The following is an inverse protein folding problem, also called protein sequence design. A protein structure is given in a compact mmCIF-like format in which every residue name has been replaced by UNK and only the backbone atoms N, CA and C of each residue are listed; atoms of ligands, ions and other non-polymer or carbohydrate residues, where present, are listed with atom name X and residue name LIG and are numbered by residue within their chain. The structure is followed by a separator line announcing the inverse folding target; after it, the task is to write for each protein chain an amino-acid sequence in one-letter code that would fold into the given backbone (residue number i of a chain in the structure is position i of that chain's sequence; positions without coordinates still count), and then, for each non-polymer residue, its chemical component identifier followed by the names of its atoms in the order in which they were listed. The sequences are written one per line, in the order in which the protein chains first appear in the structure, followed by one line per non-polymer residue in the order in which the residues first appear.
data_IF_673533435700
#
_entry.id   IF_673533435700
#
_cell.length_a   1.000
_cell.length_b   1.000
_cell.length_c   1.000
_cell.angle_alpha   90.00
_cell.angle_beta   90.00
_cell.angle_gamma   90.00
#
_symmetry.space_group_name_H-M   'P 1'
#
loop_
_entity.id
_entity.type
_entity.pdbx_description
1 polymer ?
#
# COMPACT_ATOMS: atom_id res chain seq x y z
N UNK A 1 10.50 -11.61 -0.30
CA UNK A 1 10.14 -11.82 1.15
C UNK A 1 8.93 -12.59 0.63
N UNK A 2 8.70 -13.72 0.92
CA UNK A 2 7.47 -14.66 0.90
C UNK A 2 6.33 -14.15 1.74
N UNK A 3 5.23 -13.71 1.31
CA UNK A 3 4.51 -13.74 2.16
C UNK A 3 3.93 -15.06 3.35
N UNK A 4 3.87 -15.20 4.28
CA UNK A 4 3.64 -16.55 5.43
C UNK A 4 2.50 -16.83 4.64
N UNK A 5 2.31 -18.25 4.54
CA UNK A 5 0.59 -19.04 3.74
C UNK A 5 -0.11 -19.00 4.60
N UNK A 6 0.08 -18.64 6.48
CA UNK A 6 -0.87 -18.65 7.75
C UNK A 6 -1.62 -17.20 7.02
N UNK A 7 -1.22 -16.07 5.77
CA UNK A 7 -1.94 -15.26 5.83
C UNK A 7 -3.18 -15.40 5.00
N UNK A 8 -3.54 -16.66 3.73
CA UNK A 8 -4.34 -17.37 2.98
C UNK A 8 -5.49 -18.17 3.83
N UNK A 9 -6.40 -17.78 3.56
CA UNK A 9 -7.69 -18.72 3.50
C UNK A 9 -8.47 -18.15 5.33
N UNK A 10 -7.90 -16.91 5.91
CA UNK A 10 -8.15 -15.50 6.94
C UNK A 10 -8.43 -14.74 6.57
N UNK A 11 -9.49 -14.14 7.79
CA UNK A 11 -9.83 -12.48 7.64
C UNK A 11 -8.93 -12.18 8.59
N UNK A 12 -8.46 -11.14 7.60
CA UNK A 12 -6.92 -10.27 8.70
C UNK A 12 -7.75 -8.68 8.73
N UNK A 13 -7.40 -8.03 9.84
CA UNK A 13 -7.63 -6.88 9.95
C UNK A 13 -6.38 -5.93 9.56
N UNK A 14 -6.32 -5.20 8.98
CA UNK A 14 -5.53 -4.00 8.39
C UNK A 14 -5.39 -2.66 8.80
N UNK A 15 -5.28 -2.72 10.15
CA UNK A 15 -5.86 -1.01 10.56
C UNK A 15 -4.59 -0.23 9.24
N UNK A 16 -5.21 1.10 9.39
CA UNK A 16 -4.35 1.79 8.77
C UNK A 16 -3.95 3.05 9.21
N UNK A 17 -2.83 3.46 9.42
CA UNK A 17 -2.02 4.41 10.14
C UNK A 17 -2.37 5.72 9.36
N UNK A 18 -3.36 6.14 8.71
CA UNK A 18 -3.76 7.16 8.32
C UNK A 18 -5.01 7.32 9.61
N UNK A 19 -5.30 6.85 10.76
CA UNK A 19 -6.25 7.27 11.92
C UNK A 19 -4.68 7.51 12.85
N UNK A 20 -3.98 7.15 12.81
CA UNK A 20 -2.77 7.02 14.27
C UNK A 20 -1.96 8.40 14.36
N UNK A 21 -2.03 8.72 15.90
CA UNK A 21 -1.23 10.46 15.70
C UNK A 21 0.55 10.15 15.31
N UNK A 22 0.08 10.91 13.92
CA UNK A 22 1.28 11.12 12.96
C UNK A 22 2.66 11.60 14.16
N UNK A 23 2.57 12.08 15.21
CA UNK A 23 3.76 12.42 16.05
C UNK A 23 4.57 11.13 16.22
N UNK A 24 3.82 10.08 16.65
CA UNK A 24 4.13 8.93 17.21
C UNK A 24 3.54 7.82 16.22
N UNK A 25 3.94 7.87 15.36
CA UNK A 25 3.56 6.62 14.21
C UNK A 25 4.46 5.31 14.10
N UNK A 26 5.16 5.22 15.03
CA UNK A 26 6.29 4.02 15.30
C UNK A 26 5.56 3.20 16.65
N UNK A 27 5.12 3.93 17.65
CA UNK A 27 4.78 3.68 18.92
C UNK A 27 3.48 2.97 18.36
N UNK A 28 2.67 3.95 17.93
CA UNK A 28 1.24 3.21 16.91
C UNK A 28 1.29 2.31 16.49
N UNK A 29 2.37 1.99 15.54
CA UNK A 29 2.63 0.46 15.04
C UNK A 29 2.62 -0.34 15.74
N UNK A 30 3.92 -0.62 17.14
CA UNK A 30 3.72 -1.39 17.87
C UNK A 30 2.60 -1.70 18.91
N UNK A 31 1.75 -0.78 18.91
CA UNK A 31 0.72 -1.42 19.56
C UNK A 31 -0.41 -1.74 18.98
N UNK A 32 -0.61 -1.81 18.04
CA UNK A 32 -1.12 -2.37 17.11
C UNK A 32 -0.52 -3.98 16.59
N UNK A 33 0.28 -3.52 16.58
CA UNK A 33 1.30 -5.42 16.41
C UNK A 33 1.17 -6.55 17.89
N UNK A 34 1.00 -5.69 19.12
CA UNK A 34 1.17 -5.81 20.25
C UNK A 34 -0.40 -6.61 20.53
N UNK A 35 -1.50 -5.72 19.80
CA UNK A 35 -2.76 -6.17 19.67
C UNK A 35 -3.39 -7.25 18.60
N UNK A 36 -1.93 -8.20 18.13
CA UNK A 36 -1.82 -9.25 17.23
C UNK A 36 -2.11 -9.21 16.00
N UNK A 37 -2.55 -7.77 15.18
CA UNK A 37 -2.52 -7.24 13.54
C UNK A 37 -0.87 -8.17 12.78
N UNK A 38 -1.21 -8.49 11.95
CA UNK A 38 -0.06 -9.21 11.16
C UNK A 38 0.36 -8.35 9.82
N UNK A 39 -0.59 -7.30 9.12
CA UNK A 39 -0.13 -6.15 8.41
C UNK A 39 -0.75 -5.25 8.72
N UNK A 40 0.49 -4.48 8.61
CA UNK A 40 0.07 -2.49 8.34
C UNK A 40 -0.41 -1.98 7.14
N UNK A 41 -1.60 -1.08 7.19
CA UNK A 41 -1.79 -0.46 6.01
C UNK A 41 -1.00 0.91 6.22
N UNK A 42 -0.57 1.31 4.70
CA UNK A 42 -0.72 2.74 4.80
C UNK A 42 -1.21 3.22 3.74
N UNK A 43 -1.78 4.22 3.48
CA UNK A 43 -3.22 5.11 2.57
C UNK A 43 -1.65 6.84 2.30
N UNK A 44 -1.37 6.64 0.70
CA UNK A 44 -0.76 7.22 0.17
C UNK A 44 -1.39 8.17 -0.55
N UNK A 45 -1.82 9.82 -0.49
CA UNK A 45 -2.29 10.36 -1.04
C UNK A 45 -1.15 11.68 -1.64
N UNK A 46 -1.71 12.01 -2.44
CA UNK A 46 -1.50 13.43 -3.07
C UNK A 46 -1.73 14.86 -3.40
N UNK A 47 -2.96 14.87 -3.15
CA UNK A 47 -3.71 15.74 -3.20
C UNK A 47 -4.42 16.11 -4.47
N UNK A 48 -4.15 15.47 -5.56
CA UNK A 48 -4.32 15.68 -7.00
C UNK A 48 -5.61 14.63 -7.44
N UNK A 49 -5.32 13.00 -7.44
CA UNK A 49 -6.09 11.99 -7.18
C UNK A 49 -6.91 11.87 -6.18
N UNK A 50 -6.73 12.48 -4.84
CA UNK A 50 -7.60 12.55 -3.66
C UNK A 50 -7.72 13.58 -3.51
N UNK A 51 -8.61 14.30 -2.86
CA UNK A 51 -8.13 15.60 -2.18
C UNK A 51 -7.82 15.64 -0.77
N UNK A 52 -6.78 14.93 -0.11
CA UNK A 52 -6.21 14.66 0.37
C UNK A 52 -4.76 14.34 0.42
N UNK A 53 -3.83 14.65 1.49
CA UNK A 53 -2.03 14.44 1.35
C UNK A 53 -1.94 14.11 2.57
N UNK A 54 -1.00 12.87 2.40
CA UNK A 54 -0.66 12.05 3.99
C UNK A 54 0.78 11.67 3.48
N UNK A 55 1.30 10.63 3.28
CA UNK A 55 2.62 9.94 3.14
C UNK A 55 3.71 10.19 2.08
N UNK A 56 4.74 10.16 2.24
CA UNK A 56 5.51 9.82 0.76
C UNK A 56 6.22 8.12 0.86
N UNK A 57 7.38 8.39 -0.06
CA UNK A 57 8.40 7.14 0.51
C UNK A 57 9.11 7.22 1.78
N UNK A 58 9.75 8.36 2.28
CA UNK A 58 10.01 8.60 3.42
C UNK A 58 9.22 8.24 4.76
N UNK A 59 8.21 8.21 4.74
CA UNK A 59 7.41 8.05 6.04
C UNK A 59 7.51 6.33 5.59
N UNK A 60 7.31 5.86 4.77
CA UNK A 60 7.15 4.02 4.41
C UNK A 60 8.62 3.94 5.17
N UNK A 61 9.68 4.32 4.52
CA UNK A 61 11.47 4.03 5.14
C UNK A 61 11.66 4.25 6.35
N UNK A 62 11.15 5.83 7.13
CA UNK A 62 10.93 5.88 8.68
C UNK A 62 10.37 4.47 9.67
N UNK A 63 9.26 4.08 9.17
CA UNK A 63 8.47 3.36 9.47
C UNK A 63 9.19 1.50 9.68
N UNK A 64 10.08 1.75 8.26
CA UNK A 64 9.85 0.17 8.39
C UNK A 64 11.23 -0.36 9.93
N UNK A 65 11.68 0.18 9.89
CA UNK A 65 12.31 -0.36 11.20
C UNK A 65 11.70 -0.40 13.18
N UNK A 66 9.92 0.01 12.55
CA UNK A 66 9.28 -0.56 13.76
C UNK A 66 8.34 -1.53 13.71
N UNK A 67 8.32 -2.32 12.13
CA UNK A 67 8.00 -3.15 12.70
C UNK A 67 8.02 -4.70 11.26
N UNK A 68 8.36 -5.82 11.75
CA UNK A 68 8.39 -6.41 10.89
C UNK A 68 7.49 -7.25 10.02
N UNK A 69 6.09 -6.32 10.20
CA UNK A 69 4.89 -6.68 9.58
C UNK A 69 5.08 -6.84 7.99
N UNK A 70 4.23 -6.67 7.07
CA UNK A 70 3.82 -5.98 5.79
C UNK A 70 3.52 -5.32 5.81
N UNK A 71 4.05 -4.42 5.05
CA UNK A 71 3.47 -3.11 4.83
C UNK A 71 2.88 -3.04 3.37
N UNK A 72 1.46 -2.93 3.62
CA UNK A 72 0.64 -2.89 2.04
C UNK A 72 -0.27 -1.29 2.45
N UNK A 73 0.89 -0.93 0.84
CA UNK A 73 0.86 0.50 0.65
C UNK A 73 0.08 0.75 -0.48
N UNK A 74 -1.64 1.50 -0.05
CA UNK A 74 -2.18 1.85 -1.24
C UNK A 74 -1.92 3.57 -1.85
N UNK A 75 -1.85 3.36 -3.24
CA UNK A 75 -1.55 4.50 -4.26
C UNK A 75 -2.31 5.29 -4.53
N UNK A 76 -3.10 6.36 -3.50
CA UNK A 76 -3.86 7.18 -4.48
C UNK A 76 -3.64 8.10 -5.04
N UNK A 77 -2.74 8.70 -5.87
CA UNK A 77 -1.64 9.43 -6.22
C UNK A 77 -1.84 9.30 -7.70
N UNK A 78 -1.46 10.35 -8.29
CA UNK A 78 -1.92 9.83 -10.09
C UNK A 78 -0.23 10.03 -10.33
N UNK A 79 -0.36 9.22 -11.64
CA UNK A 79 1.01 8.21 -12.23
C UNK A 79 1.69 7.69 -11.34
N UNK A 80 1.35 6.41 -10.60
CA UNK A 80 1.75 5.98 -9.72
C UNK A 80 2.84 4.45 -10.52
N UNK A 81 2.58 4.81 -11.41
CA UNK A 81 4.22 4.12 -12.32
C UNK A 81 5.16 4.63 -11.92
N UNK A 82 5.44 6.17 -11.65
CA UNK A 82 6.85 6.93 -11.50
C UNK A 82 6.88 6.75 -9.91
N UNK A 83 6.23 6.14 -9.60
CA UNK A 83 6.91 5.79 -7.53
C UNK A 83 7.06 4.45 -7.10
N UNK A 84 6.71 3.47 -7.95
CA UNK A 84 6.86 2.07 -7.68
C UNK A 84 8.09 2.09 -7.01
N UNK A 85 9.04 2.18 -7.66
CA UNK A 85 10.46 1.91 -7.47
C UNK A 85 11.05 2.68 -5.86
N UNK A 86 10.58 3.99 -5.95
CA UNK A 86 10.62 4.68 -4.54
C UNK A 86 10.04 4.03 -3.02
N UNK A 87 8.84 3.53 -3.35
CA UNK A 87 7.91 2.92 -2.37
C UNK A 87 8.32 1.62 -2.06
N UNK A 88 8.90 0.68 -3.26
CA UNK A 88 9.74 -0.93 -3.14
C UNK A 88 10.92 -0.35 -1.98
N UNK A 89 11.91 0.69 -2.60
CA UNK A 89 12.92 0.87 -2.23
C UNK A 89 12.65 1.52 -0.39
N UNK A 90 11.82 1.71 -0.26
CA UNK A 90 11.07 2.11 1.31
C UNK A 90 10.78 1.43 2.00
N UNK A 91 10.50 0.08 1.56
CA UNK A 91 9.72 -1.01 2.54
C UNK A 91 8.59 -1.56 2.06
N UNK A 92 7.67 -1.10 1.10
CA UNK A 92 6.34 -1.31 0.81
C UNK A 92 6.83 -3.32 0.39
N UNK A 93 6.16 -4.33 0.81
CA UNK A 93 5.42 -5.31 0.64
C UNK A 93 4.46 -5.29 -0.32
N UNK A 94 3.49 -4.87 0.10
CA UNK A 94 2.06 -4.80 -1.43
C UNK A 94 2.36 -3.76 -2.12
N UNK A 95 1.65 -3.26 -2.94
CA UNK A 95 1.75 -2.12 -3.64
C UNK A 95 0.44 -2.04 -4.78
N UNK A 96 -0.41 -1.75 -3.87
CA UNK A 96 -2.16 -1.27 -4.52
C UNK A 96 -2.31 -0.18 -5.37
N UNK A 97 -2.49 0.08 -6.77
CA UNK A 97 -2.52 1.42 -7.32
C UNK A 97 -4.21 1.05 -7.76
N UNK A 98 -4.37 2.64 -8.52
CA UNK A 98 -6.04 2.62 -8.68
C UNK A 98 -5.80 2.81 -10.36
N UNK A 99 -6.85 1.69 -11.27
CA UNK A 99 -6.84 1.81 -12.77
C UNK A 99 -6.79 2.90 -13.64
N UNK A 100 -7.42 4.12 -12.36
CA UNK A 100 -8.16 5.53 -12.92
C UNK A 100 -6.64 6.65 -13.31
N UNK A 101 -6.25 5.88 -12.30
CA UNK A 101 -4.47 6.79 -11.94
C UNK A 101 -3.44 6.12 -13.43
N UNK A 102 -3.70 4.82 -13.60
CA UNK A 102 -2.36 4.46 -14.52
C UNK A 102 -2.60 4.63 -15.68
N UNK A 103 -1.73 4.85 -16.50
CA UNK A 103 -1.74 5.12 -17.82
C UNK A 103 -1.93 3.94 -18.74
N UNK A 104 -1.10 2.50 -18.36
CA UNK A 104 -0.92 1.19 -18.90
C UNK A 104 -1.11 0.67 -17.18
N UNK A 105 -2.21 0.13 -16.23
CA UNK A 105 -2.09 -0.64 -14.90
C UNK A 105 -1.48 -1.97 -14.97
N UNK A 106 -1.76 -2.50 -16.18
CA UNK A 106 -1.04 -4.23 -16.52
C UNK A 106 0.42 -3.74 -16.55
N UNK A 107 0.88 -2.41 -17.21
CA UNK A 107 2.79 -2.73 -17.33
C UNK A 107 3.16 -2.55 -15.89
N UNK A 108 2.31 -1.51 -14.72
CA UNK A 108 2.85 -0.84 -13.48
C UNK A 108 2.55 -2.36 -12.72
N UNK A 109 1.42 -3.05 -13.06
CA UNK A 109 1.61 -4.48 -12.02
C UNK A 109 2.48 -5.26 -12.23
N UNK A 110 2.87 -5.61 -13.44
CA UNK A 110 4.21 -6.41 -13.75
C UNK A 110 5.73 -5.48 -12.85
N UNK A 111 5.63 -4.46 -13.28
CA UNK A 111 6.79 -4.01 -12.84
C UNK A 111 6.86 -4.20 -11.26
N UNK A 112 5.59 -4.04 -10.58
CA UNK A 112 5.31 -4.13 -8.58
C UNK A 112 6.03 -6.12 -8.58
N UNK A 113 5.43 -6.86 -9.68
CA UNK A 113 5.65 -7.98 -9.76
C UNK A 113 7.14 -8.34 -9.87
N UNK A 114 8.27 -7.69 -10.85
CA UNK A 114 9.55 -7.39 -11.15
C UNK A 114 10.33 -7.29 -9.79
N UNK A 115 9.96 -6.85 -9.37
CA UNK A 115 10.05 -6.34 -7.85
C UNK A 115 10.25 -6.97 -6.61
N UNK A 116 9.62 -8.46 -6.60
CA UNK A 116 9.34 -9.29 -5.34
C UNK A 116 8.05 -8.56 -4.69
N UNK A 117 7.37 -7.86 -5.17
CA UNK A 117 6.17 -7.33 -4.38
C UNK A 117 5.22 -8.15 -4.68
N UNK A 118 4.29 -7.67 -3.93
CA UNK A 118 2.59 -8.17 -4.16
C UNK A 118 2.00 -7.02 -4.98
N UNK A 119 1.51 -7.37 -6.14
CA UNK A 119 0.34 -5.96 -6.90
C UNK A 119 -1.06 -6.15 -6.30
N UNK A 120 -1.74 -4.77 -6.16
CA UNK A 120 -3.17 -4.39 -5.93
C UNK A 120 -3.39 -3.65 -6.71
N UNK A 121 -4.82 -3.91 -7.25
CA UNK A 121 -5.62 -2.60 -8.42
C UNK A 121 -6.73 -2.74 -7.42
N UNK A 122 -6.99 -1.26 -7.50
CA UNK A 122 -8.61 -0.65 -7.35
C UNK A 122 -9.24 0.14 -8.04
N UNK A 123 -10.18 0.68 -7.87
CA UNK A 123 -11.22 1.36 -9.14
C UNK A 123 -11.97 2.09 -7.73
N UNK A 124 -12.22 3.51 -8.24
CA UNK A 124 -13.15 4.34 -7.41
C UNK A 124 -14.72 4.02 -7.90
N UNK A 125 -15.51 4.60 -7.11
CA UNK A 125 -16.72 4.06 -7.09
C UNK A 125 -17.67 4.06 -8.08
N UNK A 126 -17.29 5.09 -9.16
CA UNK A 126 -17.99 5.24 -10.20
C UNK A 126 -17.18 4.24 -11.05
N UNK A 127 -16.55 3.31 -11.14
CA UNK A 127 -15.59 2.52 -12.35
C UNK A 127 -15.91 1.33 -11.79
N UNK A 128 -17.00 0.25 -13.07
CA UNK A 128 -17.42 -0.92 -13.11
C UNK A 128 -16.44 -1.78 -12.84
N UNK A 129 -16.61 -2.64 -11.90
CA UNK A 129 -15.94 -4.22 -11.50
C UNK A 129 -15.31 -5.00 -12.93
N UNK A 130 -16.39 -4.73 -14.05
CA UNK A 130 -15.92 -5.18 -15.28
C UNK A 130 -14.79 -5.23 -16.12
N UNK A 131 -14.50 -3.31 -15.83
CA UNK A 131 -12.97 -2.74 -16.00
C UNK A 131 -11.82 -3.19 -15.98
N UNK A 132 -11.76 -4.38 -14.66
CA UNK A 132 -10.95 -5.20 -14.27
C UNK A 132 -10.32 -6.23 -15.00
N UNK A 133 -11.14 -6.86 -15.85
CA UNK A 133 -11.14 -7.62 -17.07
C UNK A 133 -10.10 -8.10 -17.54
N UNK A 134 -9.99 -6.49 -17.93
CA UNK A 134 -8.42 -7.04 -18.73
C UNK A 134 -7.03 -6.47 -18.57
N UNK A 135 -6.92 -6.74 -17.22
CA UNK A 135 -5.74 -6.43 -16.27
C UNK A 135 -4.79 -7.42 -15.83
#
# INVERSE_FOLDING_TARGET
MTIPAALYGEVHLLPSILSADFSRLGEEIEAVMDAGVRIIHIDVMDGHFVPNLTFGPKAVADLRPHSTLPFDVHLMIERPDAWIDRFVDAGADWLTIHLEAAVHAQRTLAAIRRHGRRPGISIVPATPAEALSEV
#
